data_IF_240932549705
#
_entry.id   IF_240932549705
#
_cell.length_a   1.000
_cell.length_b   1.000
_cell.length_c   1.000
_cell.angle_alpha   90.00
_cell.angle_beta   90.00
_cell.angle_gamma   90.00
#
_symmetry.space_group_name_H-M   'P 1'
#
loop_
_entity.id
_entity.type
_entity.pdbx_description
1 polymer ?
#
# COMPACT_ATOMS: atom_id res chain seq x y z
N UNK A 1 0.41 -7.08 3.37
CA UNK A 1 0.66 -5.20 3.04
C UNK A 1 1.82 -4.53 1.72
N UNK A 2 1.58 -3.70 0.85
CA UNK A 2 2.14 -3.03 -0.17
C UNK A 2 2.21 -1.31 0.37
N UNK A 3 3.64 -1.19 0.57
CA UNK A 3 4.04 0.22 0.32
C UNK A 3 4.54 0.86 -0.41
N UNK A 4 4.08 1.96 -0.99
CA UNK A 4 4.45 2.76 -1.93
C UNK A 4 4.84 3.98 -2.01
N UNK A 5 6.35 4.58 -1.82
CA UNK A 5 6.59 5.73 -1.61
C UNK A 5 7.01 6.11 -2.92
N UNK A 6 6.78 7.38 -3.22
CA UNK A 6 6.72 8.52 -4.53
C UNK A 6 6.35 9.76 -4.59
N UNK A 7 6.60 10.61 -5.69
CA UNK A 7 6.24 11.77 -5.66
C UNK A 7 5.16 12.15 -6.65
N UNK A 8 4.06 12.12 -6.44
CA UNK A 8 2.61 12.30 -6.91
C UNK A 8 2.31 13.49 -7.75
N UNK A 9 2.78 14.53 -7.33
CA UNK A 9 2.87 16.06 -7.62
C UNK A 9 1.23 16.63 -7.24
N UNK A 10 0.43 16.91 -8.00
CA UNK A 10 -0.69 17.46 -7.64
C UNK A 10 -2.04 16.09 -7.68
N UNK A 11 -1.84 14.92 -8.66
CA UNK A 11 -2.21 14.08 -8.81
C UNK A 11 -3.21 13.42 -7.03
N UNK A 12 -4.66 12.67 -7.24
CA UNK A 12 -4.54 11.97 -5.91
C UNK A 12 -4.53 11.07 -5.86
N UNK A 13 -3.42 10.28 -5.46
CA UNK A 13 -2.28 9.19 -5.98
C UNK A 13 -3.36 8.19 -4.50
N UNK A 14 -4.05 8.41 -3.56
CA UNK A 14 -5.25 7.36 -2.66
C UNK A 14 -6.33 7.28 -4.03
N UNK A 15 -6.63 7.65 -4.39
CA UNK A 15 -8.33 7.22 -5.26
C UNK A 15 -7.70 7.01 -6.59
N UNK A 16 -6.65 7.05 -6.84
CA UNK A 16 -6.07 6.32 -7.91
C UNK A 16 -5.66 5.07 -7.66
N UNK A 17 -5.15 4.60 -6.54
CA UNK A 17 -4.65 3.78 -6.28
C UNK A 17 -5.57 2.58 -5.49
N UNK A 18 -7.11 3.00 -5.01
CA UNK A 18 -8.62 2.70 -4.60
C UNK A 18 -9.27 1.79 -5.75
N UNK A 19 -8.59 1.96 -7.21
CA UNK A 19 -9.21 1.63 -8.43
C UNK A 19 -8.09 0.02 -8.48
N UNK A 20 -7.43 -0.36 -8.25
CA UNK A 20 -6.83 -1.10 -8.69
C UNK A 20 -7.45 -2.78 -8.11
N UNK A 21 -7.80 -3.45 -8.74
CA UNK A 21 -8.24 -4.66 -8.44
C UNK A 21 -7.50 -5.28 -7.31
N UNK A 22 -8.24 -5.52 -6.46
CA UNK A 22 -7.17 -6.27 -4.91
C UNK A 22 -7.11 -5.45 -3.88
N UNK A 23 -7.30 -3.91 -4.09
CA UNK A 23 -6.61 -3.10 -3.04
C UNK A 23 -8.33 -2.96 -2.38
N UNK A 24 -8.08 -3.25 -0.91
CA UNK A 24 -8.79 -2.27 -0.19
C UNK A 24 -8.82 -1.56 0.51
N UNK A 25 -7.97 -0.73 1.10
CA UNK A 25 -7.23 0.31 1.59
C UNK A 25 -6.23 1.26 1.21
N UNK A 26 -6.20 2.05 1.37
CA UNK A 26 -5.32 3.22 1.04
C UNK A 26 -4.87 4.05 1.83
N UNK A 27 -3.54 4.51 2.53
CA UNK A 27 -3.37 5.08 3.46
C UNK A 27 -2.16 6.20 2.92
N UNK A 28 -2.51 7.44 3.52
CA UNK A 28 -1.28 8.46 3.11
C UNK A 28 -0.34 9.04 4.49
N UNK A 29 0.68 9.44 4.34
CA UNK A 29 1.48 10.19 5.00
C UNK A 29 2.49 10.95 4.24
N UNK A 30 3.10 11.82 4.40
CA UNK A 30 4.07 13.13 3.90
C UNK A 30 5.15 13.05 4.52
N UNK A 31 6.64 12.62 3.91
CA UNK A 31 7.76 12.62 4.24
C UNK A 31 8.59 13.21 3.44
N UNK A 32 8.80 14.65 4.03
CA UNK A 32 9.53 15.66 2.99
C UNK A 32 9.09 15.66 1.79
N UNK A 33 7.85 15.71 1.27
CA UNK A 33 7.50 16.24 -0.27
C UNK A 33 6.89 14.52 -0.81
N UNK A 34 8.18 13.42 -0.74
CA UNK A 34 7.50 12.23 -0.58
C UNK A 34 6.18 11.58 -0.33
N UNK A 35 4.86 10.99 -0.86
CA UNK A 35 3.87 10.23 -0.19
C UNK A 35 4.48 8.78 0.01
N UNK A 36 3.95 8.52 1.34
CA UNK A 36 4.05 7.18 1.63
C UNK A 36 2.70 6.57 1.75
N UNK A 37 2.21 5.66 0.82
CA UNK A 37 1.15 5.23 0.53
C UNK A 37 1.14 3.23 1.02
N UNK A 38 0.39 3.81 2.09
CA UNK A 38 0.48 1.98 2.33
C UNK A 38 -1.09 1.27 2.06
N UNK A 39 -0.77 0.38 1.34
CA UNK A 39 -1.84 -0.45 1.13
C UNK A 39 -2.08 -1.68 1.41
N UNK A 40 -3.45 -2.05 1.63
CA UNK A 40 -3.76 -2.62 2.69
C UNK A 40 -4.63 -4.01 1.02
N UNK A 41 -4.27 -4.80 0.85
CA UNK A 41 -4.60 -5.62 0.19
C UNK A 41 -5.19 -7.38 -0.21
N UNK A 42 -5.71 -7.68 -1.17
CA UNK A 42 -6.69 -8.95 -1.02
C UNK A 42 -5.32 -10.06 -0.69
N UNK A 43 -5.80 -11.01 -0.14
CA UNK A 43 -4.61 -12.10 0.85
C UNK A 43 -4.58 -12.81 -0.57
N UNK A 44 -2.95 -13.01 -1.04
CA UNK A 44 -2.80 -13.83 -2.34
C UNK A 44 -2.66 -12.94 -3.59
N UNK A 45 -3.11 -11.61 -3.22
CA UNK A 45 -2.87 -10.89 -4.93
C UNK A 45 -1.53 -10.36 -4.38
N UNK A 46 -1.37 -10.49 -6.09
CA UNK A 46 0.20 -9.35 -6.69
C UNK A 46 -0.54 -8.08 -6.60
N UNK A 47 -0.81 -7.13 -6.82
CA UNK A 47 -0.94 -5.80 -6.64
C UNK A 47 0.31 -5.10 -7.35
N UNK A 48 1.29 -5.58 -7.13
CA UNK A 48 2.66 -4.37 -7.32
C UNK A 48 3.08 -4.05 -8.80
N UNK A 49 2.67 -5.15 -9.74
CA UNK A 49 2.23 -5.00 -11.52
C UNK A 49 1.55 -3.53 -12.11
N UNK A 50 0.66 -3.77 -11.53
CA UNK A 50 -0.31 -2.66 -11.38
C UNK A 50 -0.25 -1.14 -11.13
N UNK A 51 0.16 -1.03 -9.56
CA UNK A 51 0.81 -0.36 -9.22
C UNK A 51 2.14 0.42 -10.03
N UNK A 52 2.54 -0.38 -9.90
CA UNK A 52 4.20 0.26 -11.31
C UNK A 52 3.63 0.36 -12.30
N UNK A 53 2.48 0.35 -13.00
CA UNK A 53 2.29 0.36 -14.02
C UNK A 53 0.94 2.11 -13.79
N UNK A 54 0.64 2.20 -13.10
CA UNK A 54 -0.16 3.25 -12.75
C UNK A 54 0.55 4.54 -12.57
N UNK A 55 1.54 4.11 -11.66
CA UNK A 55 2.79 5.18 -11.49
C UNK A 55 3.67 6.00 -12.53
N UNK A 56 3.88 4.78 -13.41
CA UNK A 56 4.65 5.27 -14.66
C UNK A 56 3.34 5.87 -15.74
N UNK A 57 2.33 5.27 -15.38
CA UNK A 57 1.54 5.94 -16.49
C UNK A 57 0.81 7.63 -16.56
N UNK A 58 1.32 7.92 -14.63
CA UNK A 58 1.11 9.02 -14.32
C UNK A 58 2.17 9.73 -14.17
N UNK A 59 3.34 9.74 -14.53
CA UNK A 59 4.31 9.84 -14.32
C UNK A 59 4.73 9.89 -13.06
N UNK A 60 4.65 9.34 -12.12
CA UNK A 60 5.06 9.56 -10.56
C UNK A 60 6.43 8.68 -10.67
N UNK A 61 7.36 9.69 -9.78
CA UNK A 61 8.60 9.52 -9.60
C UNK A 61 8.30 8.63 -8.13
N UNK A 62 9.04 7.02 -8.51
CA UNK A 62 8.94 5.81 -7.50
C UNK A 62 10.41 5.90 -7.05
N UNK A 63 10.45 5.98 -5.33
CA UNK A 63 11.53 5.71 -4.70
C UNK A 63 11.71 4.26 -4.11
N UNK A 64 10.43 4.26 -3.41
CA UNK A 64 10.16 2.16 -3.15
C UNK A 64 8.83 1.63 -3.50
N UNK A 65 9.08 0.41 -3.87
CA UNK A 65 7.55 -0.21 -3.72
C UNK A 65 7.98 -1.52 -3.13
N UNK A 66 7.36 -1.90 -1.98
CA UNK A 66 7.70 -2.96 -1.41
C UNK A 66 6.26 -3.72 -1.10
N UNK A 67 6.20 -4.96 -1.05
CA UNK A 67 5.18 -5.68 -0.73
C UNK A 67 6.01 -6.47 0.75
N UNK A 68 5.25 -6.62 2.07
CA UNK A 68 5.78 -7.23 3.19
C UNK A 68 4.71 -8.39 2.91
N UNK A 69 5.27 -9.93 2.64
CA UNK A 69 4.66 -11.13 2.80
C UNK A 69 4.30 -11.18 4.74
N UNK A 70 3.04 -11.17 5.10
CA UNK A 70 2.71 -11.60 6.24
C UNK A 70 3.72 -13.10 6.97
N UNK A 71 4.67 -12.89 7.74
CA UNK A 71 4.82 -14.23 8.61
C UNK A 71 3.95 -14.62 9.29
N UNK A 72 4.60 -16.38 9.94
CA UNK A 72 3.27 -16.75 10.55
C UNK A 72 3.25 -16.01 12.32
N UNK A 73 4.65 -15.31 12.32
CA UNK A 73 4.85 -14.19 13.46
C UNK A 73 3.57 -13.16 13.80
N UNK A 74 2.84 -12.41 12.42
CA UNK A 74 2.13 -11.09 12.15
C UNK A 74 0.70 -11.64 13.10
N UNK A 75 0.04 -13.07 12.76
CA UNK A 75 -0.63 -13.79 13.27
C UNK A 75 -1.25 -14.08 14.46
N UNK A 76 -0.02 -14.28 15.33
CA UNK A 76 0.13 -14.80 16.85
C UNK A 76 -0.77 -13.38 17.55
N UNK A 77 -0.52 -12.18 17.10
CA UNK A 77 -0.91 -10.68 18.09
C UNK A 77 -2.06 -10.72 18.07
N UNK A 78 -3.05 -11.02 16.82
CA UNK A 78 -4.30 -10.97 16.73
C UNK A 78 -5.48 -12.29 17.72
N UNK A 79 -4.75 -12.69 17.93
CA UNK A 79 -5.48 -13.96 18.87
C UNK A 79 -5.47 -13.38 20.33
N UNK A 80 -4.16 -12.55 20.90
CA UNK A 80 -4.11 -12.28 22.44
C UNK A 80 -5.06 -10.95 22.93
N UNK A 81 -5.67 -10.65 21.74
CA UNK A 81 -6.61 -9.44 22.30
C UNK A 81 -7.85 -9.43 22.48
N UNK A 82 -8.36 -10.84 22.68
CA UNK A 82 -9.79 -11.25 22.76
C UNK A 82 -9.97 -12.36 24.19
N UNK A 83 -9.22 -11.76 24.68
CA UNK A 83 -9.16 -13.03 26.28
C UNK A 83 -8.47 -11.77 27.45
N UNK A 84 -9.26 -10.91 27.38
CA UNK A 84 -9.85 -9.97 29.01
C UNK A 84 -10.42 -8.76 28.61
N UNK A 85 -11.72 -9.57 29.42
CA UNK A 85 -12.89 -9.31 29.27
C UNK A 85 -14.07 -10.12 29.60
#
# INVERSE_FOLDING_TARGET
>A
GVTLEAKVGADDAVAQLKKITGVRDVSEADDNGWKILSLRVESGADVRPEIFRLARDRDWEVRELTARRATLEDVFVEITHSDEG
#
